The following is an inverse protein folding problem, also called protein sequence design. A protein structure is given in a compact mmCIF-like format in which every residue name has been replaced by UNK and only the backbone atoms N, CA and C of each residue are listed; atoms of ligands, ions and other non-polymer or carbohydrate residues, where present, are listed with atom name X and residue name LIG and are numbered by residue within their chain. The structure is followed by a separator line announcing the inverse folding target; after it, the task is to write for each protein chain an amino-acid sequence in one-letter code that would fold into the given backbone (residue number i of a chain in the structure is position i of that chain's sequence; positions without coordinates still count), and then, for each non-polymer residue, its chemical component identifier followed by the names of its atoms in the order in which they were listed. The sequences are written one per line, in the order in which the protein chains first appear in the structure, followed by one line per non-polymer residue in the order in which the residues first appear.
data_IF_559308176653
#
_entry.id   IF_559308176653
#
_cell.length_a   1.000
_cell.length_b   1.000
_cell.length_c   1.000
_cell.angle_alpha   90.00
_cell.angle_beta   90.00
_cell.angle_gamma   90.00
#
_symmetry.space_group_name_H-M   'P 1'
#
loop_
_entity.id
_entity.type
_entity.pdbx_description
1 polymer ?
#
# COMPACT_ATOMS: atom_id res chain seq x y z
N UNK A 1 -18.08 -18.10 -9.72
CA UNK A 1 -16.85 -17.42 -9.63
C UNK A 1 -16.39 -17.95 -10.77
N UNK A 2 -15.55 -17.20 -12.20
CA UNK A 2 -15.00 -17.96 -13.01
C UNK A 2 -13.71 -18.41 -12.95
N UNK A 3 -13.38 -19.41 -13.41
CA UNK A 3 -12.41 -20.20 -13.23
C UNK A 3 -10.99 -19.50 -13.70
N UNK A 4 -11.24 -18.56 -14.80
CA UNK A 4 -10.26 -17.50 -15.05
C UNK A 4 -9.86 -16.43 -13.98
N UNK A 5 -10.54 -16.26 -13.06
CA UNK A 5 -10.16 -15.49 -12.01
C UNK A 5 -9.55 -16.40 -10.50
N UNK A 6 -9.51 -17.15 -10.39
CA UNK A 6 -9.04 -18.24 -9.66
C UNK A 6 -7.08 -18.27 -9.68
N UNK A 7 -6.71 -18.09 -11.18
CA UNK A 7 -5.94 -18.68 -12.00
C UNK A 7 -4.87 -17.28 -11.52
N UNK A 8 -5.46 -16.11 -11.33
CA UNK A 8 -4.97 -14.91 -11.27
C UNK A 8 -3.51 -14.31 -10.40
N UNK A 9 -2.94 -14.29 -10.74
CA UNK A 9 -1.40 -14.24 -9.60
C UNK A 9 -1.50 -12.83 -8.88
N UNK A 10 -1.58 -12.68 -7.41
CA UNK A 10 -1.38 -11.80 -6.47
C UNK A 10 -0.01 -11.08 -6.33
N UNK A 11 1.22 -12.24 -6.20
CA UNK A 11 2.12 -11.94 -6.20
C UNK A 11 2.96 -13.11 -7.17
N UNK A 12 4.01 -12.86 -7.29
CA UNK A 12 5.15 -13.74 -8.41
C UNK A 12 4.86 -15.62 -7.95
N UNK A 13 4.13 -15.88 -6.60
CA UNK A 13 3.97 -17.48 -6.11
C UNK A 13 2.55 -17.50 -5.49
N UNK A 14 1.59 -16.41 -5.60
CA UNK A 14 0.71 -17.01 -4.88
C UNK A 14 -0.80 -16.47 -5.92
N UNK A 15 -1.43 -16.89 -6.63
CA UNK A 15 -2.78 -16.80 -6.89
C UNK A 15 -3.72 -16.75 -5.72
N UNK A 16 -5.40 -16.02 -6.70
CA UNK A 16 -6.40 -15.76 -5.86
C UNK A 16 -6.89 -17.25 -5.21
N UNK A 17 -6.73 -18.53 -5.99
CA UNK A 17 -7.01 -19.83 -5.52
C UNK A 17 -6.40 -20.38 -4.18
N UNK A 18 -4.93 -19.82 -4.34
CA UNK A 18 -4.31 -20.05 -3.35
C UNK A 18 -4.31 -19.02 -1.65
N UNK A 19 -4.75 -17.78 -1.93
CA UNK A 19 -4.60 -17.44 -1.24
C UNK A 19 -6.16 -16.96 -0.36
N UNK A 20 -6.79 -17.72 -1.10
CA UNK A 20 -8.29 -18.15 -0.60
C UNK A 20 -8.12 -19.54 0.11
N UNK A 21 -7.37 -20.11 0.20
CA UNK A 21 -7.27 -21.39 0.61
C UNK A 21 -6.29 -21.24 1.98
N UNK A 22 -5.57 -20.27 1.86
CA UNK A 22 -4.68 -19.49 3.60
C UNK A 22 -5.75 -19.12 4.42
N UNK A 23 -6.62 -18.34 3.40
CA UNK A 23 -7.97 -17.60 4.23
C UNK A 23 -8.58 -18.53 5.02
N UNK A 24 -9.22 -19.54 4.32
CA UNK A 24 -10.10 -20.47 4.91
C UNK A 24 -9.33 -21.53 5.99
N UNK A 25 -8.63 -21.12 6.06
CA UNK A 25 -7.77 -22.34 7.16
C UNK A 25 -7.21 -21.03 8.43
N UNK A 26 -7.18 -19.66 8.23
CA UNK A 26 -6.49 -18.67 8.59
C UNK A 26 -5.02 -18.78 8.82
N UNK A 27 -4.44 -19.44 8.11
CA UNK A 27 -2.74 -19.17 8.33
C UNK A 27 -2.54 -17.99 8.13
N UNK A 28 -2.04 -17.07 9.42
CA UNK A 28 -1.61 -16.19 9.46
C UNK A 28 0.09 -16.09 9.03
N UNK A 29 0.86 -17.16 9.06
CA UNK A 29 2.11 -17.12 8.42
C UNK A 29 1.95 -17.09 6.88
N UNK A 30 1.52 -17.49 6.41
CA UNK A 30 1.45 -17.68 5.10
C UNK A 30 0.61 -16.21 4.57
N UNK A 31 -0.07 -15.62 4.66
CA UNK A 31 -0.98 -14.58 4.95
C UNK A 31 0.31 -13.51 4.69
N UNK A 32 1.18 -13.54 6.17
CA UNK A 32 1.90 -12.28 6.17
C UNK A 32 3.13 -12.39 5.37
N UNK A 33 3.61 -13.53 4.85
CA UNK A 33 4.58 -13.94 3.99
C UNK A 33 4.01 -13.90 2.61
N UNK A 34 2.79 -13.78 2.03
CA UNK A 34 2.47 -13.31 1.03
C UNK A 34 2.32 -12.00 0.74
N UNK A 35 1.37 -10.94 2.41
CA UNK A 35 1.98 -9.56 2.19
C UNK A 35 3.06 -9.54 2.01
N UNK A 36 4.16 -9.65 2.28
CA UNK A 36 5.71 -9.42 2.21
C UNK A 36 6.08 -9.50 0.90
N UNK A 37 5.94 -10.64 0.22
CA UNK A 37 6.50 -10.55 -1.08
C UNK A 37 5.55 -9.73 -2.02
N UNK A 38 4.21 -9.74 -2.18
CA UNK A 38 3.57 -8.52 -2.42
C UNK A 38 4.11 -7.19 -2.95
N UNK A 39 4.66 -6.84 -1.65
CA UNK A 39 4.85 -5.59 -1.04
C UNK A 39 6.56 -5.41 -1.71
N UNK A 40 7.52 -6.14 -1.18
CA UNK A 40 8.57 -6.51 -1.85
C UNK A 40 8.40 -6.38 -3.93
N UNK A 41 7.65 -7.24 -4.37
CA UNK A 41 8.02 -7.31 -5.67
C UNK A 41 7.59 -5.63 -5.83
N UNK A 42 6.44 -5.36 -5.25
CA UNK A 42 5.80 -3.58 -6.19
C UNK A 42 6.02 -2.97 -5.86
N UNK A 43 7.28 -2.23 -4.72
CA UNK A 43 7.52 -1.29 -4.17
C UNK A 43 8.78 -0.84 -3.62
N UNK A 44 9.25 -2.16 -3.07
CA UNK A 44 10.56 -2.30 -2.93
C UNK A 44 11.77 -2.97 -3.73
N UNK A 45 11.66 -3.92 -4.34
CA UNK A 45 12.43 -4.12 -5.25
C UNK A 45 12.32 -3.02 -6.55
N UNK A 46 11.48 -2.29 -7.46
CA UNK A 46 11.83 -1.73 -8.17
C UNK A 46 12.85 -0.47 -8.38
N UNK A 47 12.81 -0.09 -6.44
CA UNK A 47 14.05 0.85 -6.21
C UNK A 47 15.56 0.25 -5.86
N UNK A 48 15.54 -1.07 -5.93
CA UNK A 48 16.64 -2.22 -5.83
C UNK A 48 17.40 -2.09 -7.04
N UNK A 49 16.71 -2.52 -8.19
CA UNK A 49 17.10 -3.33 -9.53
C UNK A 49 18.41 -1.87 -10.06
N UNK A 50 17.65 -0.72 -10.26
CA UNK A 50 18.59 0.35 -10.72
C UNK A 50 19.09 1.16 -9.68
N UNK A 51 20.59 0.87 -9.33
CA UNK A 51 21.39 1.90 -8.51
C UNK A 51 21.88 3.62 -8.91
N UNK A 52 21.91 3.66 -10.35
CA UNK A 52 22.16 4.54 -10.64
C UNK A 52 21.32 5.56 -11.38
N UNK A 53 20.30 5.28 -11.19
CA UNK A 53 18.98 5.78 -11.45
C UNK A 53 17.64 6.07 -10.28
N UNK A 54 18.11 6.12 -9.03
CA UNK A 54 17.52 6.32 -8.36
C UNK A 54 16.49 7.87 -7.87
N UNK A 55 15.29 8.03 -8.59
CA UNK A 55 15.05 8.89 -8.52
C UNK A 55 14.51 9.41 -7.37
N UNK A 56 14.10 10.05 -6.42
CA UNK A 56 14.02 10.59 -5.51
C UNK A 56 12.81 11.01 -5.34
N UNK A 57 11.87 11.26 -6.31
CA UNK A 57 10.33 11.62 -6.92
C UNK A 57 9.50 9.78 -7.05
N UNK A 58 10.49 8.73 -7.75
CA UNK A 58 10.04 7.67 -7.06
C UNK A 58 9.80 6.84 -6.20
N UNK A 59 11.08 7.15 -5.58
CA UNK A 59 10.75 6.50 -4.13
C UNK A 59 10.32 6.93 -3.29
N UNK A 60 10.02 8.60 -3.24
CA UNK A 60 8.67 8.88 -2.52
C UNK A 60 7.33 8.64 -3.17
N UNK A 61 7.33 8.59 -4.31
CA UNK A 61 5.80 7.62 -5.09
C UNK A 61 5.39 6.44 -4.91
N UNK A 62 6.46 5.57 -4.89
CA UNK A 62 6.38 4.26 -4.26
C UNK A 62 5.79 4.01 -2.64
N UNK A 63 6.66 4.30 -2.00
CA UNK A 63 6.43 4.60 -0.68
C UNK A 63 5.18 5.51 -0.13
N UNK A 64 4.79 6.28 -0.78
CA UNK A 64 2.88 6.46 -1.04
C UNK A 64 2.14 5.58 -1.20
N UNK A 65 2.01 4.83 -2.18
CA UNK A 65 1.41 3.77 -2.49
C UNK A 65 1.26 2.43 -1.65
N UNK A 66 3.15 2.45 -0.86
CA UNK A 66 2.51 1.26 -0.17
C UNK A 66 2.18 1.38 1.09
N UNK A 67 2.26 2.82 1.62
CA UNK A 67 1.47 3.43 2.92
C UNK A 67 -0.06 2.98 2.35
N UNK A 68 -0.37 3.54 1.45
CA UNK A 68 -2.23 3.32 1.56
C UNK A 68 -2.38 1.79 1.21
N UNK A 69 -1.30 1.09 0.50
CA UNK A 69 -2.10 -0.37 0.44
C UNK A 69 -1.53 -0.93 2.14
N UNK A 70 -0.83 -0.63 2.52
CA UNK A 70 -0.58 -1.21 4.00
C UNK A 70 -1.71 -0.91 5.06
N UNK A 71 -1.78 0.65 5.05
CA UNK A 71 -3.11 0.95 6.13
C UNK A 71 -4.92 0.37 5.70
N UNK A 72 -4.38 0.31 3.99
CA UNK A 72 -5.79 -0.82 3.56
C UNK A 72 -6.02 -2.29 3.99
N UNK A 73 -4.77 -3.02 4.22
CA UNK A 73 -4.55 -3.80 4.75
C UNK A 73 -5.32 -4.09 6.32
N UNK A 74 -4.33 -3.21 6.93
CA UNK A 74 -4.76 -3.11 8.18
C UNK A 74 -5.65 -3.02 8.97
N UNK A 75 -6.70 -1.48 7.99
CA UNK A 75 -8.46 -1.60 8.39
C UNK A 75 -8.92 -2.41 7.75
N UNK A 76 -8.91 -3.14 6.63
CA UNK A 76 -9.93 -4.11 6.01
C UNK A 76 -10.74 -3.30 4.96
N UNK A 77 -9.97 -2.63 4.60
CA UNK A 77 -10.58 -1.77 3.36
C UNK A 77 -10.42 -1.91 1.79
N UNK A 78 -11.32 -2.02 1.67
CA UNK A 78 -11.81 -2.91 -0.13
C UNK A 78 -10.95 -2.04 -1.25
N UNK A 79 -11.22 -0.37 -0.59
CA UNK A 79 -10.52 0.64 -1.18
C UNK A 79 -10.06 1.95 -0.45
N UNK A 80 -8.60 1.90 -0.92
CA UNK A 80 -8.65 3.37 -0.17
C UNK A 80 -9.47 4.67 -0.43
N UNK A 81 -10.00 4.79 -1.59
CA UNK A 81 -10.61 6.05 -1.98
C UNK A 81 -11.29 6.45 -0.91
N UNK A 82 -11.46 7.81 -1.08
CA UNK A 82 -11.95 8.65 0.14
C UNK A 82 -11.24 8.79 1.39
N UNK A 83 -9.93 8.05 1.45
CA UNK A 83 -9.39 8.09 2.83
C UNK A 83 -8.52 9.06 3.13
N UNK A 84 -7.92 9.43 2.57
CA UNK A 84 -7.17 11.22 1.99
C UNK A 84 -6.09 11.05 3.36
N UNK A 85 -6.21 11.95 3.84
CA UNK A 85 -5.17 11.94 4.69
C UNK A 85 -5.18 11.18 5.94
N UNK A 86 -6.52 10.46 6.31
CA UNK A 86 -6.78 9.46 7.26
C UNK A 86 -5.53 8.40 7.26
N UNK A 87 -4.92 7.89 5.94
CA UNK A 87 -3.78 6.95 5.54
C UNK A 87 -3.14 6.89 6.49
N UNK A 88 -2.46 8.27 6.11
CA UNK A 88 -1.23 8.70 6.61
C UNK A 88 -1.30 9.28 8.00
N UNK A 89 -1.97 9.57 8.85
CA UNK A 89 -2.21 9.80 9.88
C UNK A 89 -2.01 8.66 10.64
N UNK A 90 -2.82 7.74 10.37
CA UNK A 90 -2.90 6.15 11.00
C UNK A 90 -1.77 5.45 10.44
N UNK A 91 -1.07 5.69 9.59
CA UNK A 91 0.56 4.96 9.60
C UNK A 91 1.42 5.81 10.53
N UNK A 92 1.28 7.33 10.10
CA UNK A 92 2.50 7.69 11.12
C UNK A 92 2.17 7.79 12.48
N UNK A 93 0.56 7.45 13.27
CA UNK A 93 0.51 7.45 14.79
C UNK A 93 1.10 5.73 15.11
N UNK A 94 0.69 4.87 13.99
CA UNK A 94 1.12 3.43 14.29
C UNK A 94 2.90 3.06 13.91
N UNK A 95 3.16 4.10 13.76
CA UNK A 95 4.97 3.79 13.42
C UNK A 95 5.89 4.84 13.81
N UNK A 96 6.11 4.50 15.38
CA UNK A 96 6.90 5.53 15.97
C UNK A 96 8.03 6.35 15.03
N UNK A 97 8.87 5.75 14.50
CA UNK A 97 9.66 6.65 13.77
C UNK A 97 8.87 7.64 12.78
N UNK A 98 7.77 7.33 11.97
CA UNK A 98 6.99 8.76 11.49
C UNK A 98 6.13 9.20 12.41
N UNK A 99 6.13 9.50 13.86
CA UNK A 99 5.39 9.93 14.53
C UNK A 99 5.22 11.65 14.47
N UNK A 100 6.07 12.47 14.18
CA UNK A 100 6.58 13.32 13.89
C UNK A 100 5.62 14.19 12.98
N UNK A 101 5.48 13.31 12.10
CA UNK A 101 4.44 13.33 10.69
C UNK A 101 3.03 13.76 11.15
N UNK A 102 2.33 13.00 12.38
CA UNK A 102 1.11 12.97 12.37
C UNK A 102 0.59 14.07 12.21
N UNK A 103 0.84 15.05 12.91
CA UNK A 103 0.25 16.66 12.41
C UNK A 103 0.33 16.88 11.68
N UNK A 104 0.91 16.63 10.43
CA UNK A 104 1.14 17.00 9.33
C UNK A 104 0.51 16.12 8.45
N UNK A 105 -0.17 14.67 8.54
CA UNK A 105 -0.93 14.33 7.35
C UNK A 105 -1.44 14.80 6.35
N UNK A 106 -2.19 16.02 6.54
CA UNK A 106 -3.39 16.81 5.95
C UNK A 106 -2.46 17.28 4.54
N UNK A 107 -1.34 18.34 5.11
CA UNK A 107 -0.02 18.33 4.04
C UNK A 107 0.37 18.12 3.66
N UNK A 108 0.95 16.58 3.82
CA UNK A 108 1.51 15.50 3.77
C UNK A 108 0.81 14.77 2.27
N UNK A 109 -0.68 14.43 2.86
CA UNK A 109 -1.35 14.10 1.49
C UNK A 109 -1.23 14.83 0.50
N UNK A 110 -1.68 16.65 0.73
CA UNK A 110 -2.31 17.29 -0.58
C UNK A 110 -1.09 17.76 -1.09
N UNK A 111 0.73 17.67 -0.31
CA UNK A 111 1.28 18.35 -0.83
C UNK A 111 2.47 16.88 -1.74
N UNK A 112 2.38 16.14 -0.93
CA UNK A 112 3.29 14.71 -1.12
C UNK A 112 2.50 14.30 -1.89
N UNK A 113 1.72 13.53 -1.42
CA UNK A 113 1.12 12.16 -2.27
C UNK A 113 0.22 12.64 -3.36
N UNK A 114 -0.65 13.83 -3.20
CA UNK A 114 -1.51 14.48 -4.26
C UNK A 114 -0.52 14.77 -5.69
N UNK A 115 0.33 15.98 -5.04
CA UNK A 115 1.40 16.66 -5.85
C UNK A 115 2.32 15.36 -6.67
N UNK A 116 2.59 14.35 -6.13
CA UNK A 116 3.13 13.17 -6.88
C UNK A 116 2.69 12.57 -7.75
N UNK A 117 1.89 12.13 -7.09
CA UNK A 117 0.96 10.93 -7.84
C UNK A 117 -0.22 12.00 -9.37
N UNK A 118 -0.78 13.14 -9.21
CA UNK A 118 -1.18 13.73 -10.22
C UNK A 118 -2.71 14.03 -10.04
N UNK A 119 -3.09 13.53 -8.78
CA UNK A 119 -4.45 13.19 -8.02
C UNK A 119 -5.22 14.42 -7.44
N UNK A 120 -6.21 14.99 -7.90
CA UNK A 120 -6.69 16.07 -6.87
C UNK A 120 -6.81 15.38 -5.30
N UNK A 121 -7.04 16.10 -4.08
CA UNK A 121 -7.31 15.69 -2.75
C UNK A 121 -8.75 15.76 -2.98
N UNK A 122 -9.21 14.45 -2.64
CA UNK A 122 -10.59 14.13 -2.51
C UNK A 122 -11.31 15.41 -1.14
N UNK A 123 -11.77 16.35 -1.59
CA UNK A 123 -12.17 17.68 -1.22
C UNK A 123 -14.03 16.76 -0.76
N UNK A 124 -14.26 16.25 0.41
CA UNK A 124 -15.53 15.93 0.70
C UNK A 124 -16.41 17.52 0.68
N UNK A 125 -17.24 17.76 -0.02
CA UNK A 125 -17.91 18.87 0.39
C UNK A 125 -18.91 18.31 0.83
N UNK A 126 -18.99 19.07 2.31
CA UNK A 126 -20.09 18.52 3.13
C UNK A 126 -21.33 19.94 2.80
#
# INVERSE_FOLDING_TARGET
MSIAAEKILLSKSISVAQYRALESVQDRVGIARFVEARFTERYVRPLSIEQTAKSGFAMMALACLMIEALEAFWRGWSTSQMRGADIFRGFFERNEQFAIFSPHAPEFYKNIRCGLLGNPPIFNRG
#
